data_IF_121449269933
#
_entry.id   IF_121449269933
#
_cell.length_a   1.000
_cell.length_b   1.000
_cell.length_c   1.000
_cell.angle_alpha   90.00
_cell.angle_beta   90.00
_cell.angle_gamma   90.00
#
_symmetry.space_group_name_H-M   'P 1'
#
loop_
_entity.id
_entity.type
_entity.pdbx_description
1 polymer ?
#
# COMPACT_ATOMS: atom_id res chain seq x y z
N UNK A 1 -9.90 -27.64 12.74
CA UNK A 1 -11.68 -27.20 13.05
C UNK A 1 -11.75 -26.06 12.01
N UNK A 2 -13.07 -26.15 11.35
CA UNK A 2 -13.66 -25.35 10.92
C UNK A 2 -13.15 -23.69 11.25
N UNK A 3 -13.58 -23.27 12.61
CA UNK A 3 -13.07 -22.03 12.90
C UNK A 3 -11.26 -21.82 12.79
N UNK A 4 -10.69 -22.73 12.52
CA UNK A 4 -9.27 -22.75 12.43
C UNK A 4 -9.23 -22.13 10.97
N UNK A 5 -9.73 -22.83 10.17
CA UNK A 5 -9.54 -22.77 8.64
C UNK A 5 -10.29 -21.60 8.49
N UNK A 6 -11.43 -21.39 8.71
CA UNK A 6 -11.97 -19.40 8.84
C UNK A 6 -11.13 -18.64 8.83
N UNK A 7 -10.20 -19.03 10.39
CA UNK A 7 -8.98 -17.87 10.55
C UNK A 7 -8.39 -17.46 9.46
N UNK A 8 -7.38 -18.86 9.03
CA UNK A 8 -7.00 -19.24 8.67
C UNK A 8 -7.28 -18.31 6.56
N UNK A 9 -8.32 -18.45 6.56
CA UNK A 9 -8.75 -17.76 5.27
C UNK A 9 -8.77 -16.34 5.08
N UNK A 10 -9.22 -15.89 6.32
CA UNK A 10 -9.12 -14.45 6.48
C UNK A 10 -7.71 -13.54 6.63
N UNK A 11 -6.91 -14.49 6.96
CA UNK A 11 -5.72 -13.50 7.03
C UNK A 11 -4.56 -13.80 5.85
N UNK A 12 -4.83 -14.78 5.19
CA UNK A 12 -4.46 -14.93 3.56
C UNK A 12 -5.05 -13.62 3.04
N UNK A 13 -6.63 -13.46 3.04
CA UNK A 13 -7.09 -12.95 1.90
C UNK A 13 -6.79 -11.23 2.38
N UNK A 14 -6.24 -10.98 3.67
CA UNK A 14 -5.60 -9.71 4.42
C UNK A 14 -4.63 -9.74 3.82
N UNK A 15 -3.28 -10.80 3.52
CA UNK A 15 -2.05 -10.51 3.29
C UNK A 15 -1.82 -10.46 1.92
N UNK A 16 -3.11 -11.19 1.04
CA UNK A 16 -3.00 -11.26 -0.71
C UNK A 16 -2.70 -9.56 -0.87
N UNK A 17 -4.28 -8.94 -0.49
CA UNK A 17 -4.58 -7.23 -0.26
C UNK A 17 -3.41 -6.55 -0.22
N UNK A 18 -2.45 -6.83 1.29
CA UNK A 18 -1.58 -5.95 1.36
C UNK A 18 0.12 -5.77 0.44
N UNK A 19 -0.43 -7.32 0.00
CA UNK A 19 1.06 -7.74 -1.30
C UNK A 19 2.18 -7.30 -0.61
N UNK A 20 3.45 -6.83 -1.70
CA UNK A 20 4.43 -6.72 -1.33
C UNK A 20 5.19 -5.68 -1.06
N UNK A 21 6.22 -5.30 -1.31
CA UNK A 21 7.06 -4.04 -0.73
C UNK A 21 6.55 -2.69 -1.51
N UNK A 22 6.05 -2.52 -2.65
CA UNK A 22 6.23 -1.62 -3.49
C UNK A 22 4.54 -1.00 -3.52
N UNK A 23 3.45 -2.21 -2.68
CA UNK A 23 2.21 -1.92 -2.32
C UNK A 23 2.43 -1.04 -1.07
N UNK A 24 3.12 -1.45 -0.17
CA UNK A 24 3.37 -0.74 0.82
C UNK A 24 3.88 0.78 1.16
N UNK A 25 4.70 0.48 -0.01
CA UNK A 25 5.46 2.38 -0.55
C UNK A 25 4.04 2.81 -0.87
N UNK A 26 3.47 2.69 -1.71
CA UNK A 26 2.21 3.28 -2.08
C UNK A 26 1.47 3.68 -1.38
N UNK A 27 1.11 2.53 -0.61
CA UNK A 27 0.44 3.16 0.40
C UNK A 27 0.77 4.46 1.50
N UNK A 28 1.52 4.16 1.79
CA UNK A 28 2.47 5.10 2.56
C UNK A 28 2.47 6.47 2.42
N UNK A 29 2.42 7.11 0.58
CA UNK A 29 2.52 7.95 0.37
C UNK A 29 0.85 8.35 0.06
N UNK A 30 0.09 7.43 -0.37
CA UNK A 30 -1.80 7.74 -0.31
C UNK A 30 -2.31 8.00 1.09
N UNK A 31 -1.57 7.31 2.23
CA UNK A 31 -2.38 7.99 3.42
C UNK A 31 -2.44 9.51 3.65
N UNK A 32 -1.09 10.05 3.06
CA UNK A 32 -1.02 11.49 3.57
C UNK A 32 -1.81 12.28 2.28
N UNK A 33 -2.15 11.81 0.88
CA UNK A 33 -2.93 12.61 0.13
C UNK A 33 -2.98 11.71 -1.05
N UNK A 34 -3.75 12.40 -1.95
CA UNK A 34 -3.90 12.22 -3.48
C UNK A 34 -2.66 12.54 -3.64
N UNK A 35 -2.01 11.75 -4.97
CA UNK A 35 -0.69 11.95 -5.32
C UNK A 35 -1.07 11.79 -7.15
N UNK A 36 -0.31 12.91 -7.75
CA UNK A 36 -0.09 12.15 -9.28
C UNK A 36 0.73 11.27 -9.64
N UNK A 37 0.35 10.12 -11.13
CA UNK A 37 1.83 9.29 -11.10
C UNK A 37 2.81 9.44 -10.95
N UNK A 38 3.18 10.69 -11.77
CA UNK A 38 4.70 11.13 -11.96
C UNK A 38 4.89 11.85 -10.67
N UNK A 39 4.79 12.29 -9.68
CA UNK A 39 4.96 12.71 -8.33
C UNK A 39 5.34 11.55 -7.21
N UNK A 40 4.34 10.31 -7.64
CA UNK A 40 4.25 8.66 -7.13
C UNK A 40 6.32 8.67 -7.56
N UNK A 41 5.77 8.16 -9.03
CA UNK A 41 7.65 7.16 -9.30
C UNK A 41 8.38 8.28 -9.13
N UNK A 42 8.46 9.74 -8.55
CA UNK A 42 9.91 10.43 -8.55
C UNK A 42 10.06 10.06 -6.95
N UNK A 43 8.92 10.11 -6.29
CA UNK A 43 8.88 9.90 -4.48
C UNK A 43 9.36 8.64 -4.13
N UNK A 44 8.74 7.73 -4.56
CA UNK A 44 9.20 6.28 -4.05
C UNK A 44 10.78 5.43 -5.47
N UNK A 45 11.59 5.46 -4.61
CA UNK A 45 13.04 5.67 -4.87
C UNK A 45 13.07 4.11 -5.32
N UNK A 46 13.30 3.92 -6.68
CA UNK A 46 13.77 2.38 -7.60
C UNK A 46 12.49 2.26 -7.71
N UNK A 47 11.40 2.59 -7.79
CA UNK A 47 10.05 1.91 -8.35
C UNK A 47 10.20 2.15 -10.24
N UNK A 48 10.10 1.30 -10.53
CA UNK A 48 9.67 1.61 -12.63
C UNK A 48 8.16 1.97 -12.87
N UNK A 49 7.97 2.49 -13.71
CA UNK A 49 6.69 2.88 -14.33
C UNK A 49 6.16 1.84 -14.28
N UNK A 50 6.07 0.61 -15.13
CA UNK A 50 5.66 -0.69 -14.97
C UNK A 50 5.15 -1.13 -13.93
N UNK A 51 6.19 -1.12 -12.66
CA UNK A 51 5.87 -1.87 -11.56
C UNK A 51 4.32 -0.79 -10.48
N UNK A 52 4.65 0.29 -10.80
CA UNK A 52 4.09 1.26 -10.47
C UNK A 52 2.40 1.76 -10.93
N UNK A 53 2.75 0.80 -12.60
CA UNK A 53 1.16 1.02 -12.78
C UNK A 53 0.32 -0.04 -12.27
N UNK A 54 1.05 -1.32 -12.74
CA UNK A 54 0.91 -2.74 -12.60
C UNK A 54 0.38 -2.47 -10.70
N UNK A 55 1.07 -1.65 -9.55
CA UNK A 55 0.54 -1.89 -8.67
C UNK A 55 -0.70 -1.19 -8.08
N UNK A 56 -0.76 -0.02 -9.07
CA UNK A 56 -2.06 0.71 -9.10
C UNK A 56 -3.16 0.27 -9.45
N UNK A 57 -3.06 -0.61 -10.82
CA UNK A 57 -4.16 -1.05 -11.38
C UNK A 57 -4.45 -1.96 -10.33
N UNK A 58 -3.63 -3.29 -9.42
CA UNK A 58 -4.18 -4.14 -8.46
C UNK A 58 -4.83 -3.68 -7.31
N UNK A 59 -4.19 -2.53 -6.92
CA UNK A 59 -5.03 -1.76 -6.04
C UNK A 59 -6.34 -1.15 -6.08
N UNK A 60 -6.34 -0.67 -7.23
CA UNK A 60 -8.00 -0.19 -8.02
C UNK A 60 -8.73 -1.07 -8.01
N UNK A 61 -8.58 -2.33 -8.79
CA UNK A 61 -9.09 -3.59 -8.76
C UNK A 61 -9.73 -4.31 -7.67
N UNK A 62 -8.82 -4.18 -6.44
CA UNK A 62 -9.49 -5.05 -5.04
C UNK A 62 -9.77 -4.11 -4.60
N UNK A 63 -10.45 -2.61 -5.11
CA UNK A 63 -10.98 -1.48 -4.57
C UNK A 63 -10.37 -0.68 -3.26
N UNK A 64 -9.40 -0.78 -3.35
CA UNK A 64 -8.27 -0.18 -2.05
C UNK A 64 -7.99 1.06 -2.52
N UNK A 65 -7.69 1.73 -4.00
CA UNK A 65 -7.58 2.81 -4.42
C UNK A 65 -8.54 3.18 -5.61
N UNK A 66 -8.32 4.32 -5.93
CA UNK A 66 -9.37 5.43 -6.81
C UNK A 66 -8.41 5.93 -7.50
N UNK A 67 -8.38 6.56 -9.43
CA UNK A 67 -8.49 7.25 -9.70
C UNK A 67 -8.89 8.29 -10.43
N UNK A 68 -9.15 9.79 -10.31
CA UNK A 68 -9.53 10.73 -10.20
C UNK A 68 -8.91 11.71 -11.49
N UNK A 69 -9.90 11.63 -12.58
CA UNK A 69 -9.26 12.62 -13.85
C UNK A 69 -10.24 13.64 -13.77
N UNK A 70 -9.34 14.69 -13.21
CA UNK A 70 -10.24 16.08 -12.88
C UNK A 70 -10.46 16.96 -14.50
N UNK A 71 -9.97 16.68 -15.68
CA UNK A 71 -10.67 16.68 -16.84
C UNK A 71 -10.33 18.19 -17.26
N UNK A 72 -9.23 18.51 -16.44
CA UNK A 72 -8.43 19.97 -17.18
C UNK A 72 -7.33 19.95 -18.23
N UNK A 73 -7.03 21.40 -18.52
CA UNK A 73 -6.05 21.21 -19.46
C UNK A 73 -4.97 22.44 -18.58
N UNK A 74 -3.78 22.11 -18.21
CA UNK A 74 -2.87 21.24 -18.76
C UNK A 74 -3.83 19.22 -17.93
N UNK A 75 -3.84 18.22 -18.30
CA UNK A 75 -4.42 17.05 -18.00
C UNK A 75 -3.78 17.15 -16.56
N UNK A 76 -4.87 16.62 -15.67
CA UNK A 76 -4.61 16.16 -13.85
C UNK A 76 -5.25 14.84 -13.84
N UNK A 77 -4.36 14.38 -13.43
CA UNK A 77 -4.85 12.86 -12.61
C UNK A 77 -4.55 12.40 -11.92
N UNK A 78 -5.05 12.07 -10.75
CA UNK A 78 -4.78 12.10 -9.23
C UNK A 78 -5.26 10.71 -8.42
N UNK A 79 -4.49 9.90 -7.75
CA UNK A 79 -4.28 8.10 -7.41
C UNK A 79 -4.77 8.55 -5.76
N UNK A 80 -5.53 7.93 -5.40
CA UNK A 80 -5.94 7.86 -3.65
C UNK A 80 -6.85 6.65 -3.42
N UNK A 81 -6.87 6.54 -2.21
CA UNK A 81 -7.17 5.63 -1.35
C UNK A 81 -8.56 5.98 -0.83
N UNK A 82 -8.94 4.81 -0.94
CA UNK A 82 -11.09 4.51 -1.02
C UNK A 82 -11.36 4.52 0.54
N UNK A 83 -12.13 4.56 0.95
CA UNK A 83 -12.75 4.42 2.41
C UNK A 83 -12.35 3.06 2.71
N UNK A 84 -12.08 2.15 2.06
CA UNK A 84 -11.96 0.80 2.08
C UNK A 84 -10.54 0.68 2.31
N UNK A 85 -9.90 1.40 1.11
CA UNK A 85 -8.40 1.13 1.36
C UNK A 85 -7.95 1.72 2.46
N UNK A 86 -8.34 2.59 3.29
CA UNK A 86 -8.29 3.44 4.40
C UNK A 86 -7.77 2.13 5.66
N UNK A 87 -8.97 1.43 5.61
CA UNK A 87 -8.89 0.15 6.32
C UNK A 87 -7.69 -0.08 6.43
N UNK A 88 -6.71 -0.44 6.00
CA UNK A 88 -5.68 -1.47 5.94
C UNK A 88 -4.66 -0.55 6.57
N UNK A 89 -4.92 1.11 6.77
CA UNK A 89 -3.86 1.67 7.11
C UNK A 89 -3.25 1.50 8.92
N UNK A 90 -4.30 1.27 9.69
CA UNK A 90 -4.00 0.77 11.08
C UNK A 90 -2.76 -0.47 10.90
N UNK A 91 -3.67 -1.26 10.04
CA UNK A 91 -3.16 -2.86 10.04
C UNK A 91 -1.33 -2.73 9.61
N UNK A 92 -0.91 -1.97 8.80
CA UNK A 92 0.28 -1.42 7.92
C UNK A 92 1.27 -0.80 9.06
N UNK A 93 0.57 0.06 9.75
CA UNK A 93 1.22 0.36 10.72
C UNK A 93 1.68 -0.51 12.04
N UNK A 94 0.14 -1.37 12.26
CA UNK A 94 0.70 -2.26 13.62
C UNK A 94 1.70 -3.45 12.64
N UNK A 95 1.86 -3.31 11.94
CA UNK A 95 3.28 -4.39 11.01
C UNK A 95 4.62 -3.66 11.06
N UNK A 96 4.34 -2.15 10.87
CA UNK A 96 5.18 -1.38 11.04
C UNK A 96 5.77 -1.35 12.50
N UNK A 97 5.12 -0.88 13.88
CA UNK A 97 5.82 -1.10 14.76
C UNK A 97 5.73 -2.86 15.54
N UNK A 98 5.77 -3.68 14.84
CA UNK A 98 6.09 -4.74 15.48
C UNK A 98 7.14 -5.62 14.66
N UNK A 99 7.90 -5.04 13.44
CA UNK A 99 8.79 -4.91 12.77
C UNK A 99 10.08 -3.75 13.95
N UNK A 100 10.14 -2.88 13.90
CA UNK A 100 10.66 -2.36 15.03
C UNK A 100 11.10 -2.77 16.51
N UNK A 101 9.99 -3.40 16.29
CA UNK A 101 10.16 -4.22 17.89
C UNK A 101 11.27 -5.55 17.90
N UNK A 102 10.49 -5.89 16.70
CA UNK A 102 11.38 -7.25 16.66
C UNK A 102 13.42 -7.11 16.49
N UNK A 103 13.31 -6.07 15.85
CA UNK A 103 14.47 -5.52 15.19
C UNK A 103 15.40 -4.97 17.08
N UNK A 104 14.47 -4.42 17.80
CA UNK A 104 15.07 -4.08 19.16
C UNK A 104 15.68 -4.89 19.47
N UNK A 105 14.65 -6.15 19.96
CA UNK A 105 14.69 -7.40 20.76
C UNK A 105 16.15 -8.17 20.06
N UNK A 106 15.95 -8.20 19.11
CA UNK A 106 17.41 -9.38 18.15
C UNK A 106 18.47 -8.35 17.95
N UNK A 107 18.41 -7.17 18.34
CA UNK A 107 19.76 -6.17 17.94
C UNK A 107 19.85 -6.05 16.54
N UNK A 108 19.01 -5.75 15.43
CA UNK A 108 19.22 -5.57 14.18
C UNK A 108 18.92 -4.02 13.74
N UNK A 109 19.90 -3.76 13.62
CA UNK A 109 20.43 -2.39 12.89
C UNK A 109 19.82 -2.03 11.46
N UNK A 110 18.90 -1.03 11.76
CA UNK A 110 18.46 -0.92 10.28
C UNK A 110 19.30 -0.90 9.18
N UNK A 111 20.46 -0.43 9.34
CA UNK A 111 21.90 -0.03 8.36
C UNK A 111 22.29 -1.64 8.30
N UNK A 112 21.95 -2.18 8.68
CA UNK A 112 22.67 -3.56 8.26
C UNK A 112 22.19 -4.74 7.34
#
# INVERSE_FOLDING_TARGET
SAASDVYKRQVATAVSLIGGKWKLLILRNLKVRPWRFNELQRDIDGISQKVLTDSLRQMMSDGLAYRHDYQEQPPRVEYGLTELGKQMLPIVDALADFGNYYKSVVGQDENA
#
